data_IF_852184522283
#
_entry.id   IF_852184522283
#
_cell.length_a   1.000
_cell.length_b   1.000
_cell.length_c   1.000
_cell.angle_alpha   90.00
_cell.angle_beta   90.00
_cell.angle_gamma   90.00
#
_symmetry.space_group_name_H-M   'P 1'
#
loop_
_entity.id
_entity.type
_entity.pdbx_description
1 polymer ?
#
# COMPACT_ATOMS: atom_id res chain seq x y z
N UNK A 1 -3.02 4.89 13.10
CA UNK A 1 -1.70 4.12 11.61
C UNK A 1 -1.51 3.08 12.73
N UNK A 2 -2.39 1.73 12.43
CA UNK A 2 -2.23 0.62 13.26
C UNK A 2 -1.46 -0.37 12.16
N UNK A 3 -0.03 -0.85 12.41
CA UNK A 3 0.56 -2.19 11.48
C UNK A 3 -0.34 -3.04 11.36
N UNK A 4 -1.25 -3.63 12.92
CA UNK A 4 -1.30 -4.68 13.25
C UNK A 4 -2.86 -4.98 12.34
N UNK A 5 -3.42 -3.78 12.36
CA UNK A 5 -4.41 -3.82 11.51
C UNK A 5 -4.31 -3.93 10.29
N UNK A 6 -3.56 -3.63 9.79
CA UNK A 6 -3.11 -3.05 8.07
C UNK A 6 -3.03 -4.50 7.30
N UNK A 7 -1.93 -5.41 8.36
CA UNK A 7 -1.62 -6.38 8.05
C UNK A 7 -2.62 -7.27 7.65
N UNK A 8 -4.10 -7.36 8.19
CA UNK A 8 -5.39 -7.85 7.79
C UNK A 8 -5.99 -7.69 6.22
N UNK A 9 -5.59 -6.37 5.99
CA UNK A 9 -5.67 -6.45 4.08
C UNK A 9 -5.00 -6.59 3.16
N UNK A 10 -3.63 -7.65 3.84
CA UNK A 10 -2.89 -8.26 2.72
C UNK A 10 -3.10 -10.10 2.74
N UNK A 11 -3.13 -10.26 1.48
CA UNK A 11 -3.51 -11.62 1.01
C UNK A 11 -1.79 -12.32 1.89
N UNK A 12 -1.53 -14.13 1.63
CA UNK A 12 -1.09 -14.49 2.24
C UNK A 12 0.58 -13.95 1.53
N UNK A 13 0.77 -13.57 0.13
CA UNK A 13 1.71 -13.01 -0.48
C UNK A 13 1.51 -12.00 -1.24
N UNK A 14 2.32 -10.68 -1.28
CA UNK A 14 1.88 -9.35 -1.78
C UNK A 14 3.52 -8.98 -2.46
N UNK A 15 3.11 -8.73 -3.88
CA UNK A 15 4.36 -8.09 -4.34
C UNK A 15 3.76 -6.42 -4.21
N UNK A 16 5.66 -6.39 -2.91
CA UNK A 16 5.27 -5.37 -2.18
C UNK A 16 6.71 -4.05 -2.99
N UNK A 17 6.25 -2.79 -2.85
CA UNK A 17 7.21 -1.34 -3.17
C UNK A 17 8.78 -2.51 -4.00
N UNK A 18 8.73 -3.08 -4.80
CA UNK A 18 10.02 -3.55 -5.35
C UNK A 18 10.92 -4.43 -4.77
N UNK A 19 10.30 -4.61 -3.42
CA UNK A 19 10.87 -6.09 -2.33
C UNK A 19 10.31 -7.32 -2.83
N UNK A 20 9.81 -7.37 -4.12
CA UNK A 20 9.68 -8.79 -4.94
C UNK A 20 8.38 -9.14 -3.97
N UNK A 21 8.06 -10.85 -3.74
CA UNK A 21 6.66 -11.19 -3.21
C UNK A 21 7.60 -11.57 -1.78
N UNK A 22 6.44 -10.60 -0.84
CA UNK A 22 7.08 -11.10 0.68
C UNK A 22 5.66 -11.78 1.49
N UNK A 23 6.17 -12.18 2.53
CA UNK A 23 4.54 -12.71 3.20
C UNK A 23 3.93 -11.84 4.13
N UNK A 24 2.62 -12.21 4.16
CA UNK A 24 1.63 -11.15 5.15
C UNK A 24 2.78 -10.36 6.33
N UNK A 25 3.64 -11.42 7.38
CA UNK A 25 4.23 -10.98 8.94
C UNK A 25 5.74 -10.29 7.85
N UNK A 26 6.17 -10.52 6.50
CA UNK A 26 7.29 -9.82 5.82
C UNK A 26 7.13 -8.49 5.80
N UNK A 27 5.46 -8.18 5.29
CA UNK A 27 4.63 -6.65 4.67
C UNK A 27 4.63 -5.90 6.01
N UNK A 28 4.32 -6.53 7.52
CA UNK A 28 4.06 -6.09 8.75
C UNK A 28 5.65 -5.61 8.95
N UNK A 29 6.49 -6.41 8.85
CA UNK A 29 7.43 -6.28 9.35
C UNK A 29 8.46 -4.89 9.25
N UNK A 30 8.29 -5.26 7.33
CA UNK A 30 8.38 -4.01 6.51
C UNK A 30 8.59 -2.64 6.85
N UNK A 31 6.70 -2.98 7.39
CA UNK A 31 5.96 -1.65 7.24
C UNK A 31 6.61 -0.86 9.01
N UNK A 32 6.85 -1.85 9.49
CA UNK A 32 7.40 -1.46 11.33
C UNK A 32 8.31 -0.30 11.13
N UNK A 33 9.76 -0.97 10.27
CA UNK A 33 10.92 -0.75 10.02
C UNK A 33 10.39 0.23 9.89
N UNK A 34 9.62 0.68 8.56
CA UNK A 34 9.53 2.05 7.97
C UNK A 34 9.00 3.10 8.86
N UNK A 35 7.94 2.52 9.88
CA UNK A 35 7.82 3.54 10.47
C UNK A 35 8.26 4.04 11.75
N UNK A 36 9.45 2.59 11.72
CA UNK A 36 10.13 3.56 12.82
C UNK A 36 11.59 4.68 12.38
N UNK A 37 11.69 4.52 11.05
CA UNK A 37 12.65 5.23 10.39
C UNK A 37 12.23 6.68 10.15
N UNK A 38 10.70 6.75 9.45
CA UNK A 38 9.92 7.94 9.28
C UNK A 38 8.79 8.33 10.82
N UNK A 39 9.15 8.21 11.67
CA UNK A 39 8.35 8.38 12.70
C UNK A 39 6.88 9.37 12.65
N UNK A 40 7.24 10.43 11.90
CA UNK A 40 5.97 11.35 11.30
C UNK A 40 5.82 11.54 9.64
N UNK A 41 4.54 10.82 9.90
CA UNK A 41 4.19 10.91 8.17
C UNK A 41 2.78 11.23 8.31
N UNK A 42 2.65 11.82 6.87
CA UNK A 42 1.37 12.77 6.44
C UNK A 42 0.71 11.84 4.88
N UNK A 43 -0.16 10.72 4.47
CA UNK A 43 -0.65 11.16 3.00
C UNK A 43 -2.42 11.83 3.09
N UNK A 44 -2.22 12.45 1.73
CA UNK A 44 -3.52 13.34 1.21
C UNK A 44 -3.69 12.55 0.27
N UNK A 45 -4.77 11.94 -0.03
CA UNK A 45 -5.14 11.78 -1.23
C UNK A 45 -5.46 12.91 -2.15
N UNK A 46 -5.22 12.97 -3.44
CA UNK A 46 -5.28 13.84 -4.76
C UNK A 46 -6.33 13.35 -5.35
N UNK A 47 -7.16 13.97 -6.27
CA UNK A 47 -7.99 13.84 -7.23
C UNK A 47 -8.74 12.58 -7.39
N UNK A 48 -9.05 11.97 -8.40
CA UNK A 48 -10.59 10.98 -8.01
C UNK A 48 -9.27 9.52 -7.85
N UNK A 49 -9.95 8.77 -7.07
CA UNK A 49 -9.35 6.81 -7.19
C UNK A 49 -10.06 6.36 -8.25
N UNK A 50 -8.82 6.24 -9.07
CA UNK A 50 -9.52 5.21 -10.45
C UNK A 50 -9.69 3.64 -10.50
N UNK A 51 -10.29 2.79 -10.62
CA UNK A 51 -10.71 1.56 -10.60
C UNK A 51 -10.59 0.85 -11.48
N UNK A 52 -10.05 -0.13 -11.90
CA UNK A 52 -9.88 -1.12 -13.24
C UNK A 52 -10.18 -2.23 -13.11
N UNK A 53 -10.65 -3.46 -13.45
CA UNK A 53 -10.61 -5.00 -13.32
C UNK A 53 -11.78 -5.19 -14.21
N UNK A 54 -11.89 -6.90 -14.57
CA UNK A 54 -12.90 -7.61 -15.11
C UNK A 54 -13.76 -8.25 -13.75
N UNK A 55 -15.06 -8.40 -13.82
CA UNK A 55 -15.68 -9.33 -12.86
C UNK A 55 -15.22 -10.87 -12.85
N UNK A 56 -14.92 -11.51 -14.54
CA UNK A 56 -14.73 -12.31 -14.32
C UNK A 56 -13.41 -13.15 -13.90
N UNK A 57 -12.37 -12.05 -13.56
CA UNK A 57 -11.35 -12.52 -12.79
C UNK A 57 -10.81 -11.96 -11.62
N UNK A 58 -11.47 -11.64 -10.64
CA UNK A 58 -11.92 -11.17 -9.19
C UNK A 58 -10.80 -10.26 -8.78
N UNK A 59 -9.90 -9.56 -9.87
CA UNK A 59 -8.63 -8.77 -9.78
C UNK A 59 -9.33 -7.35 -9.93
N UNK A 60 -8.69 -6.73 -9.48
CA UNK A 60 -8.88 -5.51 -9.47
C UNK A 60 -7.95 -4.37 -9.21
N UNK A 61 -7.06 -3.62 -10.30
CA UNK A 61 -5.93 -2.65 -10.02
C UNK A 61 -6.89 -1.67 -9.34
N UNK A 62 -6.37 -0.85 -8.75
CA UNK A 62 -6.74 0.76 -8.04
C UNK A 62 -5.47 1.77 -7.87
N UNK A 63 -5.98 2.35 -8.35
CA UNK A 63 -4.77 3.34 -8.63
C UNK A 63 -5.60 4.63 -7.63
N UNK A 64 -4.45 5.39 -6.63
CA UNK A 64 -4.94 6.85 -6.01
C UNK A 64 -3.64 7.20 -5.67
N UNK A 65 -3.69 8.65 -6.97
CA UNK A 65 -2.77 9.79 -6.77
C UNK A 65 -2.98 10.21 -5.25
N UNK A 66 -2.08 10.69 -4.69
CA UNK A 66 -1.52 11.05 -3.33
C UNK A 66 -0.47 12.40 -2.95
N UNK A 67 -0.46 13.21 -2.30
CA UNK A 67 0.63 13.67 -1.59
C UNK A 67 1.49 13.39 0.16
N UNK A 68 2.46 13.03 -0.46
CA UNK A 68 3.30 12.66 0.72
C UNK A 68 4.05 13.29 1.91
N UNK A 69 4.05 13.99 2.59
CA UNK A 69 5.30 14.23 3.25
C UNK A 69 5.61 13.15 4.80
N UNK A 70 7.15 13.01 4.97
CA UNK A 70 7.56 12.29 5.84
C UNK A 70 8.61 12.75 6.47
N UNK A 71 8.42 12.69 8.26
CA UNK A 71 9.97 13.66 8.89
C UNK A 71 10.27 12.59 10.06
N UNK A 72 11.67 12.27 10.64
CA UNK A 72 12.35 11.97 11.51
C UNK A 72 12.58 13.31 12.63
N UNK A 73 12.40 14.13 12.42
CA UNK A 73 12.83 15.02 13.22
C UNK A 73 14.26 16.02 12.91
N UNK A 74 15.22 14.89 12.15
CA UNK A 74 16.51 15.57 11.28
C UNK A 74 16.27 15.72 10.10
N UNK A 75 15.40 14.82 9.33
CA UNK A 75 15.28 15.02 7.56
C UNK A 75 13.39 15.08 7.59
N UNK A 76 13.42 15.67 6.37
CA UNK A 76 11.79 15.78 6.05
C UNK A 76 12.10 15.73 4.79
N UNK A 77 11.07 15.01 3.85
CA UNK A 77 10.49 14.53 2.33
C UNK A 77 9.64 14.92 2.51
N UNK A 78 8.92 15.14 0.93
CA UNK A 78 7.88 15.35 0.91
C UNK A 78 7.59 15.21 -0.75
N UNK A 79 6.80 14.33 -1.32
CA UNK A 79 6.40 14.66 -3.08
C UNK A 79 4.95 14.06 -2.96
N UNK A 80 4.65 13.99 -4.22
CA UNK A 80 3.63 13.45 -5.60
C UNK A 80 4.02 12.16 -5.83
N UNK A 81 2.76 11.04 -5.56
CA UNK A 81 2.77 9.98 -5.95
C UNK A 81 1.99 9.50 -6.71
N UNK A 82 1.32 8.29 -6.92
CA UNK A 82 0.54 7.02 -7.20
C UNK A 82 0.51 5.89 -6.32
N UNK A 83 -0.46 5.83 -5.46
CA UNK A 83 -0.55 4.74 -4.86
C UNK A 83 -1.32 3.21 -5.91
N UNK A 84 -0.40 2.80 -6.45
CA UNK A 84 -0.99 1.49 -7.25
C UNK A 84 -1.27 0.16 -6.65
N UNK A 85 -2.35 -0.31 -6.14
CA UNK A 85 -2.56 -1.63 -5.33
C UNK A 85 -3.92 -2.65 -6.07
N UNK A 86 -2.93 -3.56 -6.32
CA UNK A 86 -3.99 -4.37 -6.90
C UNK A 86 -4.12 -5.78 -5.71
N UNK A 87 -6.54 -5.76 -5.50
CA UNK A 87 -7.02 -6.67 -5.05
C UNK A 87 -7.75 -7.80 -5.46
N UNK A 88 -7.56 -8.57 -5.12
CA UNK A 88 -8.51 -10.23 -5.27
C UNK A 88 -9.46 -10.40 -4.08
N UNK A 89 -10.64 -10.47 -5.20
CA UNK A 89 -11.97 -10.86 -4.29
C UNK A 89 -12.09 -12.31 -4.03
N UNK A 90 -11.47 -12.87 -2.55
CA UNK A 90 -11.66 -14.22 -2.15
C UNK A 90 -13.21 -14.93 -2.25
N UNK A 91 -12.92 -16.31 -2.15
CA UNK A 91 -14.71 -16.97 -1.90
C UNK A 91 -15.33 -16.21 -1.60
N UNK A 92 -15.63 -15.75 0.12
CA UNK A 92 -16.34 -15.38 0.84
C UNK A 92 -16.44 -13.70 0.71
N UNK A 93 -16.01 -13.28 -1.09
CA UNK A 93 -16.22 -11.88 -1.20
C UNK A 93 -15.28 -10.79 -0.75
N UNK A 94 -14.56 -11.39 0.67
CA UNK A 94 -13.36 -10.18 1.42
C UNK A 94 -12.31 -9.97 -0.02
N UNK A 95 -12.07 -8.80 -0.04
CA UNK A 95 -10.90 -8.26 -0.64
C UNK A 95 -9.54 -8.19 0.24
N UNK A 96 -8.58 -8.83 -0.59
CA UNK A 96 -7.39 -8.86 -0.20
C UNK A 96 -6.25 -8.31 -0.91
N UNK A 97 -5.23 -7.51 -0.46
CA UNK A 97 -4.37 -6.85 -1.62
C UNK A 97 -3.12 -7.98 -1.59
N UNK A 98 -3.14 -8.29 -2.87
CA UNK A 98 -1.74 -8.65 -3.46
C UNK A 98 -0.16 -8.39 -4.44
N UNK A 99 -0.94 -7.36 -4.30
CA UNK A 99 0.45 -6.21 -5.02
C UNK A 99 -0.12 -4.76 -4.44
N UNK A 100 1.33 -4.57 -3.84
CA UNK A 100 1.47 -2.56 -3.99
C UNK A 100 2.87 -2.46 -4.32
N UNK A 101 2.73 -0.82 -5.10
CA UNK A 101 3.66 -0.46 -5.20
C UNK A 101 3.02 1.21 -5.46
N UNK A 102 4.85 2.07 -5.75
CA UNK A 102 4.28 3.76 -6.03
C UNK A 102 4.90 4.01 -7.35
N UNK A 103 4.17 4.94 -7.71
CA UNK A 103 4.16 5.17 -9.76
C UNK A 103 4.94 6.44 -9.56
N UNK A 104 5.46 7.29 -10.23
CA UNK A 104 5.90 8.41 -10.36
C UNK A 104 6.44 8.92 -8.82
N UNK A 105 7.45 8.42 -8.39
CA UNK A 105 8.35 8.79 -7.39
C UNK A 105 9.69 9.90 -7.73
#
# INVERSE_FOLDING_TARGET
NDVSRQEHFFGNQVTFYGRGRLTRNQVQHSTEVYHQEWPVRKWIPRGRCTISGSAGRNRYQVLQPFHWTVSNGSQSKEGDATLSFTVERGPAGDFRIIAVKQLNR
#
